data_IF_916618584954
#
_entry.id   IF_916618584954
#
_cell.length_a   1.000
_cell.length_b   1.000
_cell.length_c   1.000
_cell.angle_alpha   90.00
_cell.angle_beta   90.00
_cell.angle_gamma   90.00
#
_symmetry.space_group_name_H-M   'P 1'
#
loop_
_entity.id
_entity.type
_entity.pdbx_description
1 polymer ?
#
# COMPACT_ATOMS: atom_id res chain seq x y z
N UNK A 1 15.83 -4.69 6.88
CA UNK A 1 16.08 -4.33 5.58
C UNK A 1 17.66 -3.85 4.71
N UNK A 2 18.55 -3.61 5.26
CA UNK A 2 19.50 -3.57 4.61
C UNK A 2 20.40 -4.46 4.14
N UNK A 3 20.15 -5.40 3.47
CA UNK A 3 20.89 -6.61 2.00
C UNK A 3 19.87 -6.69 1.31
N UNK A 4 18.66 -6.50 1.08
CA UNK A 4 17.34 -7.15 0.34
C UNK A 4 17.29 -6.23 -1.26
N UNK A 5 18.02 -5.85 -1.91
CA UNK A 5 18.79 -5.26 -2.67
C UNK A 5 19.06 -4.08 -3.12
N UNK A 6 20.55 -4.27 -3.52
CA UNK A 6 21.91 -3.42 -4.03
C UNK A 6 21.30 -2.41 -5.17
N UNK A 7 21.36 -1.80 -5.51
CA UNK A 7 21.21 -0.93 -6.97
C UNK A 7 22.38 -1.49 -7.69
N UNK A 8 21.83 -1.91 -8.63
CA UNK A 8 22.72 -2.66 -9.65
C UNK A 8 22.79 -1.08 -10.95
N UNK A 9 23.65 -0.73 -11.20
CA UNK A 9 23.71 0.35 -12.11
C UNK A 9 23.16 0.10 -13.60
N UNK A 10 22.37 0.42 -14.53
CA UNK A 10 21.85 0.07 -15.55
C UNK A 10 20.96 -1.16 -15.76
N UNK A 11 20.94 -2.14 -14.65
CA UNK A 11 19.97 -2.95 -14.65
C UNK A 11 19.15 -2.81 -13.65
N UNK A 12 18.98 -2.17 -12.36
CA UNK A 12 18.04 -2.16 -11.63
C UNK A 12 18.38 -0.72 -10.52
N UNK A 13 17.34 0.13 -10.32
CA UNK A 13 17.44 1.18 -9.35
C UNK A 13 16.59 1.16 -8.33
N UNK A 14 16.59 1.23 -7.27
CA UNK A 14 15.79 1.18 -6.24
C UNK A 14 15.72 2.63 -5.81
N UNK A 15 14.13 3.19 -5.51
CA UNK A 15 13.81 4.21 -5.19
C UNK A 15 13.39 4.05 -3.85
N UNK A 16 13.96 4.76 -2.95
CA UNK A 16 13.34 4.25 -1.39
C UNK A 16 12.98 5.89 -0.71
N UNK A 17 11.74 5.73 -0.36
CA UNK A 17 11.13 7.22 0.26
C UNK A 17 10.69 7.75 -0.82
N UNK A 18 10.38 7.16 -1.69
CA UNK A 18 8.85 7.17 -2.99
C UNK A 18 7.94 6.82 -2.89
N UNK A 19 7.05 7.70 -2.87
CA UNK A 19 5.37 7.21 -3.03
C UNK A 19 4.47 7.41 -4.67
N UNK A 20 4.13 6.35 -4.52
CA UNK A 20 3.30 6.18 -6.25
C UNK A 20 2.27 7.32 -6.20
N UNK A 21 1.84 8.58 -7.30
CA UNK A 21 0.64 9.04 -7.01
C UNK A 21 -0.22 9.05 -7.74
N UNK A 22 0.11 8.57 -9.07
CA UNK A 22 -0.90 9.05 -10.20
C UNK A 22 -0.21 7.73 -11.35
N UNK A 23 -1.28 7.70 -12.37
CA UNK A 23 -0.47 7.24 -13.54
C UNK A 23 -1.64 7.45 -15.26
N UNK A 24 -1.11 7.54 -15.84
CA UNK A 24 -1.66 7.66 -16.67
C UNK A 24 -1.07 7.48 -18.37
N UNK A 25 -2.14 7.60 -19.63
CA UNK A 25 -1.85 6.98 -20.69
C UNK A 25 -0.62 7.72 -21.23
N UNK A 26 0.44 7.73 -21.93
CA UNK A 26 0.95 8.33 -22.70
C UNK A 26 1.86 7.87 -23.78
N UNK A 27 0.61 7.89 -24.97
CA UNK A 27 0.62 7.17 -26.34
C UNK A 27 0.55 5.50 -26.70
N UNK A 28 1.50 5.02 -26.58
CA UNK A 28 1.53 4.01 -26.76
C UNK A 28 2.66 3.13 -25.66
N UNK A 29 2.99 3.98 -24.47
CA UNK A 29 3.02 3.76 -23.08
C UNK A 29 2.52 4.47 -22.08
N UNK A 30 3.06 4.51 -20.95
CA UNK A 30 2.58 5.32 -19.64
C UNK A 30 3.05 5.94 -19.03
N UNK A 31 2.66 6.89 -18.38
CA UNK A 31 3.79 7.82 -17.74
C UNK A 31 3.08 7.82 -15.59
N UNK A 32 3.95 7.48 -15.13
CA UNK A 32 3.77 7.37 -13.45
C UNK A 32 4.30 8.79 -12.99
N UNK A 33 3.10 9.43 -12.13
CA UNK A 33 3.68 10.23 -10.78
C UNK A 33 4.23 9.87 -9.84
N UNK A 34 5.54 10.47 -9.30
CA UNK A 34 5.93 9.32 -7.99
C UNK A 34 6.64 11.21 -7.34
N UNK A 35 5.93 11.07 -5.96
CA UNK A 35 6.64 12.01 -4.79
C UNK A 35 7.66 11.40 -4.50
N UNK A 36 9.10 11.73 -4.47
CA UNK A 36 9.93 11.28 -3.93
C UNK A 36 11.28 12.69 -3.25
N UNK A 37 11.61 12.40 -1.69
CA UNK A 37 12.26 13.15 -1.21
C UNK A 37 11.96 14.93 -1.13
N UNK A 38 10.45 15.00 -1.40
CA UNK A 38 9.65 16.34 -1.65
C UNK A 38 9.55 16.75 -2.87
N UNK A 39 10.06 16.37 -4.05
CA UNK A 39 10.16 16.37 -5.77
C UNK A 39 9.15 15.35 -6.01
N UNK A 40 8.51 15.98 -7.26
CA UNK A 40 7.69 15.52 -7.77
C UNK A 40 8.51 14.64 -9.41
N UNK A 41 8.45 13.16 -9.33
CA UNK A 41 8.78 12.52 -10.79
C UNK A 41 7.72 11.91 -11.58
N UNK A 42 8.42 12.21 -12.59
CA UNK A 42 7.81 11.49 -13.82
C UNK A 42 8.39 9.96 -13.61
N UNK A 43 8.41 9.19 -14.30
CA UNK A 43 8.84 7.33 -15.02
C UNK A 43 7.77 7.07 -15.84
N UNK A 44 8.54 7.41 -17.31
CA UNK A 44 7.60 6.66 -18.22
C UNK A 44 8.40 5.32 -18.87
N UNK A 45 7.01 4.62 -18.83
CA UNK A 45 7.80 2.64 -19.31
C UNK A 45 6.34 2.46 -20.26
N UNK A 46 6.89 1.28 -21.09
CA UNK A 46 6.33 1.16 -21.99
C UNK A 46 4.79 0.19 -21.18
N UNK A 47 5.11 -0.18 -19.93
CA UNK A 47 4.07 -0.78 -18.69
C UNK A 47 4.90 -0.87 -16.91
N UNK A 48 3.75 -0.69 -16.70
CA UNK A 48 4.18 -0.62 -15.10
C UNK A 48 3.61 -2.21 -14.23
N UNK A 49 4.01 -2.35 -13.37
CA UNK A 49 3.81 -3.33 -12.42
C UNK A 49 2.95 -2.96 -10.92
N UNK A 50 2.15 -3.15 -10.87
CA UNK A 50 1.62 -2.62 -8.80
C UNK A 50 1.92 -3.43 -8.31
N UNK A 51 2.69 -3.47 -7.46
CA UNK A 51 3.30 -4.48 -6.27
C UNK A 51 2.72 -3.36 -4.84
N UNK A 52 1.90 -3.00 -4.68
CA UNK A 52 2.16 -2.20 -3.65
C UNK A 52 1.40 -2.71 -2.01
N UNK A 53 0.65 -4.17 -2.50
CA UNK A 53 0.20 -4.31 -1.63
C UNK A 53 -1.10 -4.24 -0.83
N UNK A 54 -1.88 -4.73 0.15
CA UNK A 54 -3.17 -3.98 0.38
C UNK A 54 -3.59 -3.12 1.02
N UNK A 55 -4.81 -3.02 1.85
CA UNK A 55 -5.49 -1.97 2.55
C UNK A 55 -5.80 -2.08 3.90
N UNK A 56 -5.33 -3.38 4.84
CA UNK A 56 -5.80 -3.69 5.93
C UNK A 56 -5.29 -2.60 6.93
N UNK A 57 -4.59 -1.50 6.66
CA UNK A 57 -3.91 -0.56 7.78
C UNK A 57 -4.93 0.90 7.53
N UNK A 58 -5.72 0.91 6.75
CA UNK A 58 -6.47 1.68 5.79
C UNK A 58 -7.92 2.56 7.12
N UNK A 59 -7.89 2.65 8.13
CA UNK A 59 -8.72 2.60 8.83
C UNK A 59 -8.93 4.47 9.27
N UNK A 60 -8.16 5.13 8.92
CA UNK A 60 -8.45 6.32 9.31
C UNK A 60 -8.99 7.83 8.61
N UNK A 61 -8.65 7.33 7.10
CA UNK A 61 -9.14 8.39 6.02
C UNK A 61 -10.94 8.10 5.94
N UNK A 62 -10.91 9.60 4.63
CA UNK A 62 -12.45 9.38 4.34
C UNK A 62 -12.56 8.39 3.18
N UNK A 63 -11.70 8.27 2.05
CA UNK A 63 -11.63 7.40 1.64
C UNK A 63 -11.06 5.51 1.99
N UNK A 64 -11.17 5.72 3.43
CA UNK A 64 -10.46 4.63 3.76
C UNK A 64 -11.28 3.14 2.85
N UNK A 65 -10.29 2.07 2.27
CA UNK A 65 -11.31 1.15 2.04
C UNK A 65 -12.00 0.34 2.87
N UNK A 66 -10.68 0.23 4.31
CA UNK A 66 -11.43 -0.95 4.94
C UNK A 66 -12.77 -0.50 5.66
N UNK A 67 -13.01 1.19 5.45
CA UNK A 67 -14.10 1.14 6.43
C UNK A 67 -15.55 1.32 5.32
N UNK A 68 -15.20 1.19 4.22
CA UNK A 68 -15.70 1.23 2.94
C UNK A 68 -16.23 0.19 3.33
N UNK A 69 -15.42 -1.07 2.96
CA UNK A 69 -16.15 -2.38 2.71
C UNK A 69 -16.39 -3.10 3.99
N UNK A 70 -15.68 -2.98 4.94
CA UNK A 70 -15.91 -3.64 6.43
C UNK A 70 -15.96 -2.74 8.04
N UNK A 71 -16.69 -1.76 7.63
CA UNK A 71 -16.80 -0.47 8.91
C UNK A 71 -17.23 -1.25 9.91
N UNK A 72 -17.26 -2.69 10.24
CA UNK A 72 -17.53 -3.81 11.63
C UNK A 72 -15.92 -3.82 12.24
N UNK A 73 -15.35 -3.88 10.92
CA UNK A 73 -13.47 -3.84 11.91
C UNK A 73 -12.58 -2.54 12.32
N UNK A 74 -13.24 -1.51 12.43
CA UNK A 74 -12.59 -0.36 12.54
C UNK A 74 -11.91 -0.05 14.18
N UNK A 75 -12.64 -0.76 15.02
CA UNK A 75 -12.11 -1.00 16.16
C UNK A 75 -10.89 -2.23 16.62
N UNK A 76 -10.62 -3.41 15.24
CA UNK A 76 -9.85 -4.14 15.56
C UNK A 76 -8.70 -3.57 15.63
N UNK A 77 -7.69 -4.23 16.19
CA UNK A 77 -5.78 -4.16 15.98
C UNK A 77 -5.12 -4.71 14.49
N UNK A 78 -4.58 -4.16 13.88
CA UNK A 78 -4.21 -4.72 12.64
C UNK A 78 -2.40 -5.23 12.68
N UNK A 79 -1.92 -5.91 12.13
CA UNK A 79 -0.87 -6.55 11.89
C UNK A 79 0.16 -6.03 11.03
N UNK A 80 -0.21 -4.98 9.78
CA UNK A 80 0.27 -4.56 8.77
C UNK A 80 0.70 -3.42 9.18
N UNK A 81 1.93 -3.03 8.42
CA UNK A 81 2.30 -1.65 8.99
C UNK A 81 1.79 -0.54 8.08
N UNK A 82 1.99 1.00 8.67
CA UNK A 82 1.61 1.91 8.48
C UNK A 82 1.29 2.23 6.98
N UNK A 83 1.90 1.77 5.97
CA UNK A 83 2.18 1.81 5.05
C UNK A 83 1.07 0.94 4.22
N UNK A 84 0.16 0.36 4.57
CA UNK A 84 -0.74 -0.72 4.05
C UNK A 84 -2.01 -0.34 3.80
N UNK A 85 -2.06 0.97 3.81
CA UNK A 85 -3.02 1.93 2.94
C UNK A 85 -4.08 2.02 1.57
N UNK A 86 -3.69 0.99 0.69
CA UNK A 86 -4.17 0.27 -0.64
C UNK A 86 -4.09 1.43 -1.47
N UNK A 87 -3.16 1.90 -1.58
CA UNK A 87 -3.00 3.26 -2.68
C UNK A 87 -2.95 2.69 -4.19
N UNK A 88 -2.40 1.96 -4.25
CA UNK A 88 -2.21 1.09 -5.70
C UNK A 88 -3.66 0.82 -5.92
N UNK A 89 -4.51 0.32 -5.18
CA UNK A 89 -5.46 -0.41 -5.54
C UNK A 89 -6.78 1.04 -5.61
N UNK A 90 -6.38 2.15 -4.91
CA UNK A 90 -7.47 3.75 -5.35
C UNK A 90 -7.03 3.81 -6.58
N UNK A 91 -5.39 4.04 -7.12
CA UNK A 91 -5.05 4.78 -8.36
C UNK A 91 -5.91 3.57 -9.37
N UNK A 92 -5.29 2.54 -9.26
CA UNK A 92 -6.30 1.74 -10.04
C UNK A 92 -7.62 1.07 -10.39
N UNK A 93 -8.30 1.50 -9.44
CA UNK A 93 -9.74 1.76 -9.27
C UNK A 93 -10.31 2.82 -9.88
N UNK A 94 -9.34 4.08 -9.86
CA UNK A 94 -9.46 5.24 -10.70
C UNK A 94 -8.97 5.19 -12.04
N UNK A 95 -8.41 4.74 -12.66
CA UNK A 95 -8.09 4.02 -13.83
C UNK A 95 -9.07 3.16 -14.66
N UNK A 96 -10.31 2.95 -13.62
CA UNK A 96 -11.09 1.39 -14.10
C UNK A 96 -10.36 0.30 -13.98
N UNK A 97 -9.98 -0.19 -13.04
CA UNK A 97 -9.54 -1.36 -12.84
C UNK A 97 -11.08 -2.10 -12.55
N UNK A 98 -11.50 -3.19 -12.42
CA UNK A 98 -12.49 -3.96 -11.71
C UNK A 98 -11.82 -4.14 -10.25
N UNK A 99 -12.84 -4.06 -9.11
CA UNK A 99 -12.40 -4.25 -7.82
C UNK A 99 -13.04 -5.59 -7.69
N UNK A 100 -12.59 -6.83 -7.14
CA UNK A 100 -13.07 -7.97 -6.98
C UNK A 100 -12.69 -7.87 -5.66
N UNK A 101 -14.23 -8.89 -4.68
CA UNK A 101 -13.55 -9.19 -3.34
C UNK A 101 -13.33 -8.14 -1.91
N UNK A 102 -13.38 -7.17 -2.11
CA UNK A 102 -12.97 -6.15 -1.27
C UNK A 102 -13.31 -5.87 0.27
N UNK A 103 -14.75 -6.86 0.34
CA UNK A 103 -15.51 -7.39 1.59
C UNK A 103 -14.78 -8.81 2.21
N UNK A 104 -14.06 -9.17 1.61
CA UNK A 104 -13.27 -10.60 2.18
C UNK A 104 -11.75 -10.11 2.77
N UNK A 105 -12.02 -9.36 3.65
CA UNK A 105 -10.90 -9.15 4.68
C UNK A 105 -10.52 -10.39 6.01
N UNK A 106 -8.94 -10.54 6.26
CA UNK A 106 -9.31 -12.11 6.83
C UNK A 106 -8.82 -10.90 8.02
N UNK A 107 -9.26 -11.28 9.31
CA UNK A 107 -8.88 -11.16 10.46
C UNK A 107 -7.97 -12.20 11.01
N UNK A 108 -6.95 -11.76 11.74
CA UNK A 108 -6.15 -13.24 12.02
C UNK A 108 -6.44 -13.35 13.84
N UNK A 109 -6.97 -14.43 14.23
CA UNK A 109 -7.36 -14.71 15.61
C UNK A 109 -5.79 -14.29 16.67
N UNK A 110 -4.71 -14.49 16.91
CA UNK A 110 -3.32 -14.52 17.33
C UNK A 110 -2.32 -13.61 17.13
N UNK A 111 -3.41 -12.14 17.36
CA UNK A 111 -2.31 -10.85 17.43
C UNK A 111 -1.76 -10.74 18.97
N UNK A 112 -0.65 -10.59 18.80
CA UNK A 112 0.18 -10.37 20.67
C UNK A 112 -0.37 -9.49 20.96
N UNK A 113 -0.55 -9.40 22.38
CA UNK A 113 -0.55 -8.16 23.06
C UNK A 113 0.82 -7.60 23.88
N UNK A 114 1.18 -6.73 23.68
CA UNK A 114 2.59 -6.35 24.74
C UNK A 114 1.77 -6.00 25.90
N UNK A 115 2.10 -6.47 26.94
CA UNK A 115 2.09 -6.32 28.07
C UNK A 115 1.92 -4.71 28.92
N UNK A 116 3.29 -4.07 28.31
CA UNK A 116 3.73 -2.93 28.40
C UNK A 116 2.49 -1.69 27.90
N UNK A 117 2.69 -1.91 26.34
CA UNK A 117 1.40 -1.41 25.66
C UNK A 117 0.43 -1.87 24.97
N UNK A 118 -0.67 -2.27 26.16
CA UNK A 118 -1.67 -2.98 25.72
C UNK A 118 -2.80 -2.69 24.64
N UNK A 119 -2.53 -1.27 24.58
CA UNK A 119 -3.44 -0.64 23.43
C UNK A 119 -2.98 -0.38 22.14
N UNK A 120 -2.15 -1.08 21.94
CA UNK A 120 -1.38 -0.44 20.78
C UNK A 120 -2.10 -0.96 20.07
N UNK A 121 -2.10 0.07 18.59
CA UNK A 121 -3.48 -0.31 17.59
C UNK A 121 -2.63 -1.73 16.06
N UNK A 122 -1.30 -1.48 16.27
CA UNK A 122 -0.34 -2.33 15.75
C UNK A 122 0.30 -4.02 16.38
N UNK A 123 -0.29 -5.18 15.89
CA UNK A 123 0.33 -6.27 16.99
C UNK A 123 0.89 -7.26 16.30
N UNK A 124 1.92 -7.95 16.62
CA UNK A 124 2.44 -8.77 16.02
C UNK A 124 1.85 -9.72 15.54
N UNK A 125 1.94 -10.48 14.94
CA UNK A 125 1.52 -11.89 14.58
C UNK A 125 2.46 -13.06 15.63
N UNK A 126 1.56 -13.61 15.80
CA UNK A 126 2.26 -15.27 16.07
C UNK A 126 2.04 -15.99 14.70
N UNK A 127 3.01 -16.58 14.53
CA UNK A 127 3.41 -17.28 13.23
C UNK A 127 4.13 -18.22 13.27
#
# INVERSE_FOLDING_TARGET
LGRAARERPGQLRLLTRARWTGLARDGAGWRASVRANASELVLEAPSFVIASGGFGHDAQELESLLLKHRPDLEDFPTTLGPQTTGDGVKIARDLGARLVDMDRVQLHPTGFVDPARPSEHTKTLAA
#
